data_IF_336232669908
#
_entry.id   IF_336232669908
#
_cell.length_a   1.000
_cell.length_b   1.000
_cell.length_c   1.000
_cell.angle_alpha   90.00
_cell.angle_beta   90.00
_cell.angle_gamma   90.00
#
_symmetry.space_group_name_H-M   'P 1'
#
loop_
_entity.id
_entity.type
_entity.pdbx_description
1 polymer ?
#
# COMPACT_ATOMS: atom_id res chain seq x y z
N UNK A 1 37.19 33.99 -16.67
CA UNK A 1 37.17 34.33 -15.80
C UNK A 1 35.99 33.96 -15.68
N UNK A 2 36.11 33.46 -13.84
CA UNK A 2 34.67 32.82 -13.46
C UNK A 2 33.73 31.75 -13.68
N UNK A 3 34.86 30.32 -13.37
CA UNK A 3 33.89 29.25 -13.09
C UNK A 3 32.19 29.73 -12.39
N UNK A 4 31.48 29.03 -13.00
CA UNK A 4 29.78 28.56 -12.27
C UNK A 4 30.09 27.50 -11.79
N UNK A 5 29.92 26.38 -10.60
CA UNK A 5 29.78 25.11 -10.68
C UNK A 5 27.99 25.04 -10.72
N UNK A 6 27.83 23.74 -11.32
CA UNK A 6 26.99 22.94 -11.78
C UNK A 6 26.56 21.72 -10.63
N UNK A 7 25.51 21.91 -9.77
CA UNK A 7 25.47 21.23 -8.49
C UNK A 7 24.47 20.08 -8.61
N UNK A 8 24.97 18.82 -8.14
CA UNK A 8 24.39 17.60 -8.29
C UNK A 8 22.64 18.10 -7.93
N UNK A 9 21.81 17.03 -8.95
CA UNK A 9 20.42 17.51 -8.82
C UNK A 9 20.07 16.22 -7.70
N UNK A 10 20.29 16.57 -6.57
CA UNK A 10 19.37 16.31 -5.71
C UNK A 10 18.13 16.28 -5.79
N UNK A 11 16.80 15.09 -5.31
CA UNK A 11 15.96 15.42 -5.51
C UNK A 11 15.36 15.99 -4.51
N UNK A 12 14.71 17.71 -5.16
CA UNK A 12 14.25 18.75 -4.87
C UNK A 12 13.15 18.31 -4.14
N UNK A 13 13.11 18.45 -2.64
CA UNK A 13 11.82 18.27 -2.08
C UNK A 13 10.61 19.57 -2.57
N UNK A 14 9.55 18.97 -3.28
CA UNK A 14 8.34 19.73 -3.35
C UNK A 14 7.96 20.19 -2.30
N UNK A 15 7.97 21.85 -1.48
CA UNK A 15 7.15 22.58 -0.40
C UNK A 15 5.85 21.55 0.26
N UNK A 16 5.96 21.48 1.29
CA UNK A 16 4.77 20.81 2.14
C UNK A 16 3.50 21.81 2.09
N UNK A 17 3.10 21.41 1.31
CA UNK A 17 1.54 22.23 0.72
C UNK A 17 0.68 21.34 2.14
N UNK A 18 0.04 22.43 2.94
CA UNK A 18 -1.14 21.88 3.80
C UNK A 18 -1.83 21.55 3.25
N UNK A 19 -1.73 20.22 3.93
CA UNK A 19 -3.45 19.40 3.44
C UNK A 19 -4.02 20.02 4.63
N UNK A 20 -5.35 20.65 4.17
CA UNK A 20 -6.23 20.61 4.95
C UNK A 20 -6.53 19.19 5.77
N UNK A 21 -6.40 18.83 6.68
CA UNK A 21 -7.22 17.83 7.44
C UNK A 21 -8.17 18.53 8.01
N UNK A 22 -9.20 17.01 7.27
CA UNK A 22 -10.45 17.63 8.01
C UNK A 22 -10.87 18.04 9.21
N UNK A 23 -11.43 19.06 10.08
CA UNK A 23 -11.56 19.36 11.60
C UNK A 23 -11.41 17.48 11.59
N UNK A 24 -10.99 17.22 12.70
CA UNK A 24 -10.50 16.28 13.86
C UNK A 24 -12.29 16.74 14.55
N UNK A 25 -13.07 15.67 13.98
CA UNK A 25 -14.43 15.50 14.94
C UNK A 25 -14.32 15.95 16.31
N UNK A 26 -14.06 17.27 16.85
CA UNK A 26 -13.50 17.89 17.70
C UNK A 26 -13.84 17.22 19.33
N UNK A 27 -13.59 16.17 19.40
CA UNK A 27 -13.80 15.13 20.86
C UNK A 27 -13.39 15.33 21.99
N UNK A 28 -14.51 16.94 22.36
CA UNK A 28 -14.24 17.41 23.11
C UNK A 28 -15.52 17.37 24.13
N UNK A 29 -15.30 15.95 25.55
CA UNK A 29 -16.04 15.63 26.54
C UNK A 29 -16.89 14.71 25.85
N UNK A 30 -15.98 13.23 25.64
CA UNK A 30 -16.67 12.06 26.74
C UNK A 30 -16.14 10.67 26.21
N UNK A 31 -15.32 10.11 27.46
CA UNK A 31 -14.44 9.04 27.31
C UNK A 31 -12.45 9.34 26.73
N UNK A 32 -11.72 8.95 28.01
CA UNK A 32 -10.57 8.90 27.87
C UNK A 32 -10.54 7.68 27.21
N UNK A 33 -10.91 7.39 26.33
CA UNK A 33 -10.59 5.97 25.13
C UNK A 33 -10.01 5.85 24.15
N UNK A 34 -8.79 5.58 23.31
CA UNK A 34 -8.09 5.81 22.73
C UNK A 34 -7.89 4.20 21.49
N UNK A 35 -7.74 4.67 20.27
CA UNK A 35 -7.92 4.06 19.18
C UNK A 35 -6.28 3.54 19.17
N UNK A 36 -5.60 2.84 19.73
CA UNK A 36 -4.08 1.99 18.99
C UNK A 36 -4.24 2.03 17.98
N UNK A 37 -2.58 1.42 17.57
CA UNK A 37 -2.31 0.39 16.36
C UNK A 37 -3.05 -0.72 16.02
N UNK A 38 -2.97 -1.51 15.02
CA UNK A 38 -3.27 -3.32 15.28
C UNK A 38 -2.93 -4.12 16.11
N UNK A 39 -3.60 -4.71 17.34
CA UNK A 39 -2.77 -5.19 18.34
C UNK A 39 -1.77 -4.33 19.30
N UNK A 40 -1.68 -3.43 19.02
CA UNK A 40 -0.72 -2.40 19.93
C UNK A 40 0.71 -2.60 19.12
N UNK A 41 0.83 -2.77 17.57
CA UNK A 41 1.49 -2.73 16.69
C UNK A 41 2.19 -1.99 15.75
N UNK A 42 3.47 -1.59 15.46
CA UNK A 42 3.27 -0.45 14.00
C UNK A 42 2.87 -2.09 12.55
N UNK A 43 2.04 -1.08 11.75
CA UNK A 43 2.02 -2.28 10.84
C UNK A 43 3.48 -1.94 9.82
N UNK A 44 3.44 -3.41 9.13
CA UNK A 44 4.61 -2.99 7.79
C UNK A 44 3.97 -3.31 6.84
N UNK A 45 4.63 -3.52 5.80
CA UNK A 45 4.46 -3.87 4.10
C UNK A 45 4.97 -3.10 3.70
N UNK A 46 4.98 -3.63 2.32
CA UNK A 46 5.88 -3.99 1.30
C UNK A 46 5.59 -3.82 0.14
N UNK A 47 5.59 -2.14 -0.99
CA UNK A 47 5.16 -1.91 -1.96
C UNK A 47 5.99 -2.47 -3.10
N UNK A 48 5.39 -3.37 -4.01
CA UNK A 48 6.13 -3.75 -4.98
C UNK A 48 5.87 -3.04 -6.02
N UNK A 49 6.92 -2.14 -6.82
CA UNK A 49 5.79 -1.60 -8.27
C UNK A 49 6.62 -1.84 -9.27
N UNK A 50 5.93 -1.70 -10.56
CA UNK A 50 6.58 -2.13 -11.92
C UNK A 50 6.46 -3.79 -12.29
N UNK A 51 5.99 -4.49 -11.21
CA UNK A 51 5.95 -5.94 -11.43
C UNK A 51 4.58 -6.45 -12.23
N UNK A 52 4.88 -7.62 -12.93
CA UNK A 52 4.06 -8.00 -14.01
C UNK A 52 4.47 -9.57 -14.33
N UNK A 53 3.71 -10.17 -14.88
CA UNK A 53 3.47 -11.74 -15.29
C UNK A 53 5.00 -11.69 -16.77
N UNK A 54 5.71 -12.64 -16.47
CA UNK A 54 6.91 -12.55 -17.59
C UNK A 54 8.10 -11.29 -18.27
N UNK A 55 7.29 -10.48 -18.14
CA UNK A 55 7.96 -9.07 -18.65
C UNK A 55 8.68 -7.92 -17.39
N UNK A 56 9.92 -8.20 -17.98
CA UNK A 56 11.38 -6.87 -17.60
C UNK A 56 10.69 -5.60 -17.67
N UNK A 57 10.19 -5.04 -17.32
CA UNK A 57 10.31 -3.47 -17.08
C UNK A 57 11.21 -2.78 -17.09
N UNK A 58 12.03 -3.03 -16.68
CA UNK A 58 13.20 -2.26 -16.58
C UNK A 58 13.78 -2.11 -18.45
N UNK A 59 13.86 -3.42 -18.91
CA UNK A 59 13.86 -3.30 -20.39
C UNK A 59 13.55 -2.65 -20.95
N UNK A 60 11.85 -2.58 -21.67
CA UNK A 60 10.75 -2.60 -22.11
C UNK A 60 10.84 -1.01 -21.68
N UNK A 61 10.65 -0.42 -21.25
CA UNK A 61 10.58 0.98 -20.42
C UNK A 61 11.30 1.79 -21.09
N UNK A 62 12.75 1.24 -20.50
CA UNK A 62 14.01 2.24 -20.77
C UNK A 62 14.24 2.63 -22.32
N UNK A 63 13.84 2.03 -23.46
CA UNK A 63 13.33 3.27 -24.84
C UNK A 63 12.69 3.91 -25.19
N UNK A 64 11.99 3.70 -24.29
CA UNK A 64 10.48 4.25 -24.45
C UNK A 64 10.85 5.61 -23.49
N UNK A 65 11.31 5.94 -22.23
CA UNK A 65 11.79 6.70 -21.50
C UNK A 65 12.59 7.50 -22.47
N UNK A 66 13.75 7.07 -22.99
CA UNK A 66 15.05 7.29 -23.83
C UNK A 66 14.47 8.47 -24.88
N UNK A 67 13.28 7.83 -25.49
CA UNK A 67 12.56 8.82 -27.01
C UNK A 67 11.90 10.14 -26.16
N UNK A 68 11.17 9.85 -24.88
CA UNK A 68 10.21 10.26 -24.58
C UNK A 68 11.06 11.88 -24.05
N UNK A 69 12.16 11.18 -23.34
CA UNK A 69 13.29 11.90 -22.71
C UNK A 69 15.02 11.62 -23.11
N UNK A 70 15.00 12.42 -24.15
CA UNK A 70 16.51 12.26 -25.23
C UNK A 70 17.80 12.55 -24.19
N UNK A 71 17.48 13.47 -23.34
CA UNK A 71 18.62 14.16 -22.81
C UNK A 71 19.03 13.76 -21.48
N UNK A 72 18.49 12.60 -20.96
CA UNK A 72 18.07 12.07 -19.58
C UNK A 72 19.11 10.85 -19.53
N UNK A 73 20.00 11.10 -19.37
CA UNK A 73 21.62 10.03 -18.83
C UNK A 73 21.25 9.08 -18.17
N UNK A 74 20.21 9.02 -17.68
CA UNK A 74 19.27 7.72 -16.73
C UNK A 74 18.59 6.72 -17.91
N UNK A 75 18.42 7.35 -19.25
CA UNK A 75 17.96 6.53 -19.90
C UNK A 75 18.35 6.07 -21.38
N UNK A 76 20.16 6.38 -20.90
CA UNK A 76 20.95 5.98 -21.84
C UNK A 76 21.79 4.54 -21.43
N UNK A 77 21.34 4.15 -21.15
CA UNK A 77 21.46 2.73 -20.12
C UNK A 77 21.39 1.31 -21.52
N UNK A 78 22.46 0.21 -21.98
CA UNK A 78 22.86 -0.26 -22.70
C UNK A 78 21.40 -1.38 -22.45
N UNK A 79 20.34 -0.86 -22.07
CA UNK A 79 19.22 -2.38 -21.91
C UNK A 79 18.86 -3.27 -22.86
N UNK A 80 19.65 -3.31 -23.58
CA UNK A 80 19.69 -3.99 -24.85
C UNK A 80 20.05 -5.52 -24.18
N UNK A 81 21.15 -5.54 -23.46
CA UNK A 81 21.91 -6.50 -22.81
C UNK A 81 20.91 -6.61 -21.37
N UNK A 82 19.85 -6.18 -21.06
CA UNK A 82 19.34 -6.67 -19.92
C UNK A 82 17.86 -7.68 -20.16
N UNK A 83 18.10 -8.99 -19.39
CA UNK A 83 17.06 -9.55 -19.83
C UNK A 83 15.41 -9.53 -19.91
N UNK A 84 15.01 -10.00 -21.27
CA UNK A 84 13.58 -9.86 -21.24
C UNK A 84 12.55 -10.09 -20.56
N UNK A 85 13.16 -11.13 -19.91
CA UNK A 85 11.79 -11.56 -18.96
C UNK A 85 12.17 -12.07 -17.34
N UNK A 86 11.31 -11.14 -16.72
CA UNK A 86 11.83 -11.78 -15.04
C UNK A 86 10.84 -13.17 -14.72
N UNK A 87 11.68 -14.18 -14.68
CA UNK A 87 10.93 -15.74 -14.82
C UNK A 87 10.18 -16.10 -13.28
N UNK A 88 9.36 -16.53 -13.59
CA UNK A 88 8.02 -17.35 -12.91
C UNK A 88 8.82 -17.97 -11.73
N UNK A 89 10.32 -18.20 -12.28
CA UNK A 89 10.96 -19.43 -11.34
C UNK A 89 11.13 -18.26 -9.83
N UNK A 90 11.53 -16.84 -10.28
CA UNK A 90 11.86 -15.92 -9.61
C UNK A 90 10.77 -15.74 -8.69
N UNK A 91 9.46 -15.42 -9.35
CA UNK A 91 8.44 -14.79 -8.46
C UNK A 91 8.11 -15.80 -7.41
N UNK A 92 8.22 -17.47 -7.50
CA UNK A 92 7.48 -18.49 -6.98
C UNK A 92 8.80 -18.59 -5.88
N UNK A 93 9.87 -18.22 -6.05
CA UNK A 93 11.06 -18.43 -4.82
C UNK A 93 10.88 -17.10 -4.36
N UNK A 94 10.49 -15.72 -4.47
CA UNK A 94 10.09 -14.74 -3.79
C UNK A 94 8.51 -15.01 -2.75
N UNK A 95 7.73 -15.40 -4.19
CA UNK A 95 6.59 -15.43 -3.16
C UNK A 95 6.50 -16.43 -1.74
N UNK A 96 6.80 -17.60 -2.08
CA UNK A 96 7.31 -18.56 -1.08
C UNK A 96 7.79 -18.19 -0.11
N UNK A 97 8.90 -17.65 -0.04
CA UNK A 97 9.91 -16.96 0.78
C UNK A 97 9.21 -16.17 1.65
N UNK A 98 8.41 -15.28 1.31
CA UNK A 98 7.42 -14.24 1.56
C UNK A 98 6.04 -14.56 2.79
N UNK A 99 6.36 -16.10 2.03
CA UNK A 99 4.43 -16.42 2.80
C UNK A 99 5.22 -16.68 3.37
N UNK A 100 6.32 -17.92 3.91
CA UNK A 100 7.24 -18.23 5.33
C UNK A 100 7.73 -16.85 6.21
N UNK A 101 7.94 -16.03 6.21
CA UNK A 101 8.34 -15.01 6.49
C UNK A 101 6.94 -14.35 7.46
N UNK A 102 5.55 -14.16 6.58
CA UNK A 102 4.37 -13.59 6.99
C UNK A 102 4.49 -12.31 6.50
N UNK A 103 5.15 -12.23 5.30
CA UNK A 103 5.54 -10.61 4.80
C UNK A 103 4.29 -10.14 3.72
N UNK A 104 3.82 -8.92 3.82
CA UNK A 104 2.49 -8.87 3.34
C UNK A 104 2.54 -7.52 2.25
N UNK A 105 1.61 -7.11 1.94
CA UNK A 105 1.98 -5.70 0.85
C UNK A 105 1.10 -5.57 0.01
N UNK A 106 1.59 -5.05 -1.04
CA UNK A 106 1.02 -4.62 -2.69
C UNK A 106 2.03 -5.25 -3.48
N UNK A 107 1.59 -5.48 -4.55
CA UNK A 107 2.17 -6.36 -6.01
C UNK A 107 1.15 -5.79 -6.81
N UNK A 108 2.16 -5.44 -8.29
CA UNK A 108 1.73 -4.87 -9.51
C UNK A 108 1.89 -6.13 -10.38
N UNK A 109 0.13 -5.50 -11.45
CA UNK A 109 0.31 -6.45 -12.20
C UNK A 109 0.13 -5.56 -13.01
N UNK A 110 0.83 -4.83 -13.89
CA UNK A 110 0.61 -3.59 -15.28
C UNK A 110 -0.14 -4.67 -16.23
N UNK A 111 -1.01 -3.90 -16.40
CA UNK A 111 -1.95 -4.86 -17.38
C UNK A 111 -1.75 -4.55 -19.13
N UNK A 112 -1.12 -3.92 -19.13
CA UNK A 112 -0.39 -4.21 -20.83
C UNK A 112 0.90 -3.40 -20.83
N UNK A 113 1.89 -4.06 -20.23
CA UNK A 113 3.28 -3.77 -19.71
C UNK A 113 4.25 -3.30 -20.43
N UNK A 114 4.50 -2.00 -20.80
CA UNK A 114 5.14 -1.30 -21.70
C UNK A 114 4.77 -1.61 -23.10
N UNK A 115 3.41 -1.76 -23.33
CA UNK A 115 2.86 -1.93 -24.51
C UNK A 115 3.20 -3.15 -24.97
N UNK A 116 3.68 -4.08 -24.43
CA UNK A 116 4.67 -5.06 -25.44
C UNK A 116 3.00 -6.19 -25.59
N UNK A 117 2.17 -6.81 -24.94
CA UNK A 117 0.64 -6.68 -25.02
C UNK A 117 0.07 -7.14 -23.75
N UNK A 118 -1.42 -7.46 -24.08
CA UNK A 118 -2.16 -7.04 -22.74
C UNK A 118 -2.33 -8.61 -21.86
N UNK A 119 -2.28 -8.65 -20.38
CA UNK A 119 -2.74 -9.41 -19.68
C UNK A 119 -3.69 -10.72 -19.88
N UNK A 120 -4.66 -9.63 -20.14
CA UNK A 120 -5.84 -10.50 -20.06
C UNK A 120 -6.35 -10.94 -21.86
N UNK A 121 -4.99 -10.79 -22.71
CA UNK A 121 -5.32 -11.41 -24.22
C UNK A 121 -3.74 -12.41 -24.12
N UNK A 122 -2.81 -11.69 -24.64
CA UNK A 122 -1.57 -12.54 -25.46
C UNK A 122 -0.54 -11.58 -24.72
N UNK A 123 0.61 -12.18 -24.09
CA UNK A 123 1.85 -11.44 -24.68
C UNK A 123 2.59 -11.70 -25.70
N UNK A 124 2.95 -10.98 -26.81
CA UNK A 124 3.79 -11.87 -28.01
C UNK A 124 5.49 -11.49 -27.44
N UNK A 125 5.88 -12.93 -27.72
CA UNK A 125 7.17 -13.03 -27.05
C UNK A 125 6.90 -15.07 -26.56
N UNK A 126 5.78 -14.70 -25.64
CA UNK A 126 5.81 -15.65 -24.90
C UNK A 126 4.48 -16.53 -25.39
N UNK A 127 4.23 -18.13 -25.30
CA UNK A 127 2.92 -18.60 -25.46
C UNK A 127 2.21 -18.21 -24.18
N UNK A 128 0.69 -18.26 -25.14
CA UNK A 128 -0.88 -18.24 -24.27
C UNK A 128 -0.73 -18.97 -22.99
N UNK A 129 0.07 -19.87 -22.88
CA UNK A 129 -0.09 -20.76 -21.94
C UNK A 129 0.82 -20.61 -20.48
N UNK A 130 2.22 -20.13 -20.87
CA UNK A 130 2.97 -19.18 -19.90
C UNK A 130 2.33 -18.22 -19.57
N UNK A 131 1.88 -17.50 -19.91
CA UNK A 131 0.93 -15.88 -19.89
C UNK A 131 0.08 -16.88 -18.84
N UNK A 132 -0.29 -17.72 -19.11
CA UNK A 132 -1.72 -18.13 -18.09
C UNK A 132 -1.39 -19.29 -16.90
N UNK A 133 -0.11 -19.54 -17.13
CA UNK A 133 0.80 -20.36 -15.93
C UNK A 133 1.11 -19.23 -15.15
N UNK A 134 1.65 -18.11 -15.72
CA UNK A 134 2.03 -16.91 -14.34
C UNK A 134 1.38 -16.46 -13.71
N UNK A 135 -0.01 -16.05 -14.87
CA UNK A 135 -1.22 -15.64 -14.01
C UNK A 135 -1.72 -16.23 -12.80
N UNK A 136 -1.87 -18.22 -12.96
CA UNK A 136 -2.36 -18.65 -12.08
C UNK A 136 -1.29 -18.52 -10.91
N UNK A 137 -0.06 -17.99 -11.00
CA UNK A 137 1.46 -18.56 -9.86
C UNK A 137 0.84 -17.29 -9.12
N UNK A 138 0.50 -16.17 -9.84
CA UNK A 138 -0.23 -15.00 -9.16
C UNK A 138 -0.99 -15.03 -8.22
N UNK A 139 -2.17 -15.93 -8.92
CA UNK A 139 -3.58 -16.07 -8.33
C UNK A 139 -3.32 -16.66 -7.21
N UNK A 140 -2.27 -18.13 -6.65
CA UNK A 140 -1.99 -18.86 -6.00
C UNK A 140 -1.08 -18.56 -4.68
N UNK A 141 -0.29 -17.97 -5.04
CA UNK A 141 0.88 -17.71 -4.03
C UNK A 141 1.18 -16.05 -4.09
N UNK A 142 0.75 -15.21 -4.78
CA UNK A 142 0.55 -13.93 -4.31
C UNK A 142 -0.34 -13.05 -4.02
N UNK A 143 -1.96 -13.23 -4.31
CA UNK A 143 -2.73 -12.71 -3.84
C UNK A 143 -3.48 -13.17 -2.47
N UNK A 144 -3.00 -14.31 -1.56
CA UNK A 144 -3.15 -14.65 -0.20
C UNK A 144 -2.64 -13.39 0.54
N UNK A 145 -1.11 -13.06 0.32
CA UNK A 145 -0.29 -11.94 1.31
C UNK A 145 -0.15 -10.48 0.59
N UNK A 146 -0.66 -10.24 -0.87
CA UNK A 146 -0.44 -9.09 -1.68
C UNK A 146 -1.91 -8.84 -2.09
N UNK A 147 -2.02 -7.37 -2.20
CA UNK A 147 -2.89 -6.55 -2.98
C UNK A 147 -2.73 -6.30 -4.03
N UNK A 148 -3.12 -6.65 -5.32
CA UNK A 148 -2.77 -6.36 -6.84
C UNK A 148 -3.41 -5.04 -6.98
N UNK A 149 -2.59 -4.56 -7.42
CA UNK A 149 -3.22 -3.41 -8.22
C UNK A 149 -2.47 -2.75 -9.81
N UNK A 150 -3.28 -2.71 -10.48
CA UNK A 150 -2.19 -1.86 -11.53
C UNK A 150 -1.91 -0.92 -11.13
N UNK A 151 -0.98 -0.55 -12.11
CA UNK A 151 0.34 1.09 -12.03
C UNK A 151 0.06 1.28 -13.40
N UNK A 152 -1.45 1.91 -13.23
CA UNK A 152 -2.19 2.34 -14.88
C UNK A 152 -2.19 1.40 -15.36
N UNK A 153 -2.26 1.63 -16.83
CA UNK A 153 -2.19 0.92 -17.83
C UNK A 153 -0.98 0.07 -18.28
N UNK A 154 -0.13 0.92 -19.00
CA UNK A 154 1.48 0.07 -19.67
C UNK A 154 2.49 0.73 -19.02
N UNK A 155 2.66 1.29 -17.94
CA UNK A 155 3.39 2.16 -17.08
C UNK A 155 4.36 3.02 -17.79
N UNK A 156 3.98 3.37 -19.25
CA UNK A 156 5.13 3.93 -19.84
C UNK A 156 4.09 4.92 -20.83
N UNK A 157 3.72 4.38 -21.72
CA UNK A 157 2.68 5.18 -23.06
C UNK A 157 0.92 5.63 -22.39
N UNK A 158 0.25 6.60 -22.59
CA UNK A 158 -0.83 6.59 -22.49
C UNK A 158 -1.52 6.14 -23.56
N UNK A 159 -2.94 5.37 -22.86
CA UNK A 159 -3.63 5.00 -23.97
C UNK A 159 -4.45 5.29 -24.26
N UNK A 160 -5.11 5.63 -25.63
CA UNK A 160 -6.03 6.90 -26.23
C UNK A 160 -7.54 5.42 -26.12
N UNK A 161 -8.35 5.82 -25.17
CA UNK A 161 -8.95 4.28 -24.68
C UNK A 161 -10.43 4.59 -25.82
N UNK A 162 -10.43 5.23 -26.81
CA UNK A 162 -11.19 5.19 -27.97
C UNK A 162 -10.71 4.45 -29.08
N UNK A 163 -9.54 4.18 -28.98
CA UNK A 163 -9.09 3.16 -30.38
C UNK A 163 -8.07 2.22 -29.96
N UNK A 164 -7.98 1.37 -28.16
CA UNK A 164 -7.12 1.00 -27.69
C UNK A 164 -5.47 0.87 -27.61
N UNK A 165 -4.96 1.82 -28.58
CA UNK A 165 -3.51 2.16 -28.61
C UNK A 165 -3.23 3.04 -28.34
N UNK A 166 -1.62 3.08 -28.09
CA UNK A 166 -1.26 4.21 -27.20
C UNK A 166 -0.75 5.17 -28.01
N UNK A 167 -1.03 6.15 -27.86
CA UNK A 167 -1.09 7.89 -28.27
C UNK A 167 0.56 7.72 -29.25
N UNK A 168 -0.18 8.58 -30.54
CA UNK A 168 1.05 8.18 -31.51
C UNK A 168 2.53 8.85 -31.33
N UNK A 169 3.00 10.19 -30.28
CA UNK A 169 3.48 11.02 -30.37
C UNK A 169 4.35 9.92 -28.96
N UNK A 170 5.62 10.12 -28.81
CA UNK A 170 6.61 9.50 -27.59
C UNK A 170 7.23 11.05 -26.77
N UNK A 171 6.45 11.18 -26.36
CA UNK A 171 7.27 12.92 -25.75
C UNK A 171 6.26 12.88 -23.86
N UNK A 172 6.87 13.54 -23.13
CA UNK A 172 6.84 13.64 -21.67
C UNK A 172 4.98 13.66 -21.86
N UNK A 173 4.40 14.43 -22.68
CA UNK A 173 2.74 14.61 -22.45
C UNK A 173 1.91 12.86 -22.54
N UNK A 174 2.51 12.51 -23.49
CA UNK A 174 1.96 11.33 -23.60
C UNK A 174 2.99 9.63 -23.24
N UNK A 175 3.43 10.17 -21.87
CA UNK A 175 3.62 9.03 -20.89
C UNK A 175 3.32 9.13 -19.91
N UNK A 176 2.64 7.56 -19.54
CA UNK A 176 1.61 7.78 -17.55
C UNK A 176 2.58 8.20 -17.16
N UNK A 177 3.70 8.53 -16.70
CA UNK A 177 4.56 8.74 -16.13
C UNK A 177 4.84 10.37 -15.66
N UNK A 178 4.14 11.07 -16.48
CA UNK A 178 3.71 12.12 -16.31
C UNK A 178 2.21 12.76 -16.30
N UNK A 179 1.38 11.48 -17.28
CA UNK A 179 0.04 12.13 -17.24
C UNK A 179 -1.11 12.50 -16.27
N UNK A 180 -1.98 13.09 -16.19
CA UNK A 180 -2.22 14.29 -17.07
C UNK A 180 -1.27 15.27 -16.83
N UNK A 181 -0.91 16.08 -17.64
CA UNK A 181 -0.27 17.21 -17.95
C UNK A 181 -0.85 18.60 -17.72
N UNK A 182 -2.45 18.36 -18.02
CA UNK A 182 -3.44 19.30 -17.98
C UNK A 182 -4.47 18.91 -17.07
N UNK A 183 -5.45 19.85 -16.53
CA UNK A 183 -6.85 19.25 -15.47
C UNK A 183 -7.50 18.11 -16.60
N UNK A 184 -7.88 17.43 -16.03
CA UNK A 184 -9.13 16.55 -16.45
C UNK A 184 -9.93 16.49 -15.53
N UNK A 185 -11.44 16.02 -15.73
CA UNK A 185 -12.13 15.72 -15.02
C UNK A 185 -12.34 14.11 -14.31
N UNK A 186 -13.04 14.11 -13.01
CA UNK A 186 -13.12 13.27 -12.43
C UNK A 186 -13.56 11.39 -13.27
N UNK A 187 -14.94 11.90 -14.51
CA UNK A 187 -14.86 10.84 -15.34
C UNK A 187 -14.05 10.34 -16.53
N UNK A 188 -13.25 11.41 -16.46
CA UNK A 188 -12.09 10.86 -17.54
C UNK A 188 -10.88 10.33 -16.80
N UNK A 189 -10.28 10.49 -15.99
CA UNK A 189 -9.36 9.90 -14.58
C UNK A 189 -10.03 8.48 -14.38
N UNK A 190 -11.25 8.57 -13.83
CA UNK A 190 -11.81 7.29 -13.26
C UNK A 190 -12.39 6.38 -14.78
N UNK A 191 -12.35 6.88 -15.95
CA UNK A 191 -12.45 5.97 -16.85
C UNK A 191 -11.17 5.43 -17.56
N UNK A 192 -10.32 6.47 -17.62
CA UNK A 192 -8.94 5.54 -17.68
C UNK A 192 -8.40 4.31 -16.63
N UNK A 193 -8.77 4.62 -15.15
CA UNK A 193 -7.92 3.83 -14.30
C UNK A 193 -9.41 2.64 -14.42
N UNK A 194 -10.43 2.56 -15.25
CA UNK A 194 -11.09 1.82 -14.81
C UNK A 194 -11.47 0.72 -15.88
N UNK A 195 -10.65 0.76 -17.08
CA UNK A 195 -9.62 0.24 -17.77
C UNK A 195 -8.78 -0.60 -17.90
N UNK A 196 -7.80 0.23 -16.90
CA UNK A 196 -6.47 -0.28 -16.24
C UNK A 196 -7.10 -2.28 -15.32
N UNK A 197 -8.24 -1.46 -14.29
CA UNK A 197 -8.73 -2.42 -13.76
C UNK A 197 -9.40 -3.47 -14.54
N UNK A 198 -9.95 -2.93 -15.22
CA UNK A 198 -11.10 -4.10 -16.40
C UNK A 198 -9.98 -5.43 -16.75
N UNK A 199 -8.65 -5.23 -17.04
CA UNK A 199 -7.97 -5.89 -17.78
C UNK A 199 -7.47 -6.92 -16.80
N UNK A 200 -7.27 -6.60 -15.27
CA UNK A 200 -7.19 -7.32 -14.22
C UNK A 200 -8.39 -8.03 -13.72
N UNK A 201 -9.65 -7.39 -14.03
CA UNK A 201 -10.55 -7.96 -13.75
C UNK A 201 -10.92 -9.47 -14.71
N UNK A 202 -10.62 -9.12 -15.98
CA UNK A 202 -10.89 -10.32 -16.93
C UNK A 202 -9.66 -11.56 -16.51
N UNK A 203 -8.68 -10.78 -16.12
CA UNK A 203 -7.43 -11.97 -15.49
C UNK A 203 -7.76 -12.97 -14.41
N UNK A 204 -9.33 -11.97 -13.57
CA UNK A 204 -9.80 -12.90 -12.54
C UNK A 204 -8.46 -12.57 -11.04
N UNK A 205 -8.29 -11.38 -11.16
CA UNK A 205 -7.26 -10.88 -10.09
C UNK A 205 -8.00 -10.23 -9.07
N UNK A 206 -8.18 -10.50 -7.90
CA UNK A 206 -8.75 -9.41 -6.99
C UNK A 206 -8.23 -7.96 -7.42
N UNK A 207 -9.16 -7.31 -6.79
CA UNK A 207 -8.13 -5.60 -6.67
C UNK A 207 -8.98 -4.40 -5.73
N UNK A 208 -8.62 -3.97 -4.77
CA UNK A 208 -9.70 -3.32 -4.05
C UNK A 208 -8.88 -1.76 -4.22
N UNK A 209 -8.06 -1.41 -5.00
CA UNK A 209 -7.01 -0.02 -5.89
C UNK A 209 -6.08 -0.22 -6.31
N UNK A 210 -5.22 0.86 -6.90
CA UNK A 210 -4.45 1.24 -7.79
C UNK A 210 -3.40 1.83 -7.40
N UNK A 211 -2.31 1.83 -8.19
CA UNK A 211 -0.57 2.60 -7.90
C UNK A 211 -0.81 3.50 -8.87
N UNK A 212 0.07 4.69 -9.15
CA UNK A 212 0.34 5.55 -9.88
C UNK A 212 1.73 5.38 -9.85
N UNK A 213 2.26 5.10 -11.56
CA UNK A 213 3.70 5.24 -12.10
C UNK A 213 4.25 6.83 -11.81
N UNK A 214 5.33 7.02 -10.81
CA UNK A 214 5.98 7.86 -11.31
C UNK A 214 5.10 9.57 -10.52
N UNK A 215 4.79 10.44 -12.05
CA UNK A 215 4.24 11.29 -11.72
C UNK A 215 2.80 11.30 -12.17
N UNK A 216 2.36 10.11 -12.68
CA UNK A 216 0.80 10.07 -12.62
C UNK A 216 -0.15 10.88 -11.70
N UNK A 217 -1.21 11.64 -12.45
CA UNK A 217 -2.20 12.32 -11.43
C UNK A 217 -1.57 13.78 -10.97
N UNK A 218 -0.23 14.09 -11.03
CA UNK A 218 0.32 15.36 -10.49
C UNK A 218 -0.39 16.62 -10.97
N UNK A 219 -0.34 16.81 -11.81
CA UNK A 219 -2.03 17.91 -12.39
C UNK A 219 -3.14 17.42 -11.94
N UNK A 220 -4.03 16.74 -10.95
CA UNK A 220 -4.88 16.55 -10.96
C UNK A 220 -4.97 15.82 -9.01
N UNK A 221 -4.14 16.31 -8.63
CA UNK A 221 -3.91 15.95 -6.93
C UNK A 221 -5.50 15.76 -6.33
N UNK A 222 -6.26 16.84 -6.62
CA UNK A 222 -7.77 16.90 -5.95
C UNK A 222 -8.31 16.03 -6.23
N UNK A 223 -8.80 15.61 -7.65
CA UNK A 223 -9.80 14.27 -8.65
C UNK A 223 -9.59 13.68 -8.45
N UNK A 224 -7.70 12.73 -8.21
CA UNK A 224 -7.58 11.27 -8.33
C UNK A 224 -8.03 10.76 -7.22
N UNK A 225 -8.43 11.01 -6.09
CA UNK A 225 -9.12 10.23 -4.98
C UNK A 225 -10.74 10.27 -5.66
N UNK A 226 -11.30 11.04 -5.78
CA UNK A 226 -12.58 10.75 -6.24
C UNK A 226 -12.69 9.65 -7.60
N UNK A 227 -11.67 9.78 -8.25
CA UNK A 227 -11.67 8.80 -9.71
C UNK A 227 -11.42 7.88 -9.53
N UNK A 228 -10.20 6.94 -8.03
CA UNK A 228 -10.13 5.88 -7.45
C UNK A 228 -11.22 5.61 -7.48
N UNK A 229 -11.68 6.58 -6.22
CA UNK A 229 -13.14 6.08 -5.32
C UNK A 229 -14.42 5.36 -6.98
N UNK A 230 -14.59 5.84 -7.97
CA UNK A 230 -15.79 5.83 -8.60
C UNK A 230 -15.28 4.49 -9.55
N UNK A 231 -13.83 4.78 -9.94
CA UNK A 231 -13.25 3.58 -10.96
C UNK A 231 -13.54 2.26 -10.36
N UNK A 232 -12.62 1.66 -9.01
CA UNK A 232 -12.31 0.96 -8.29
C UNK A 232 -14.08 0.02 -8.25
N UNK A 233 -14.49 1.47 -7.48
CA UNK A 233 -16.24 0.60 -6.93
C UNK A 233 -17.39 0.04 -8.50
N UNK A 234 -16.87 1.14 -9.30
CA UNK A 234 -17.91 0.41 -11.14
C UNK A 234 -16.77 -0.58 -11.30
N UNK A 235 -15.71 -1.48 -11.42
CA UNK A 235 -15.13 -2.03 -11.73
C UNK A 235 -15.69 -3.44 -10.70
N UNK A 236 -14.72 -3.15 -9.55
CA UNK A 236 -15.21 -4.20 -8.31
C UNK A 236 -16.35 -4.26 -7.38
N UNK A 237 -17.15 -3.34 -6.83
CA UNK A 237 -17.35 -3.23 -5.65
C UNK A 237 -17.40 -3.13 -4.81
N UNK A 238 -15.92 -2.40 -5.03
CA UNK A 238 -14.94 -2.47 -3.21
C UNK A 238 -15.59 -1.31 -2.68
N UNK A 239 -15.57 -1.47 -1.18
CA UNK A 239 -16.51 -0.99 -0.20
C UNK A 239 -15.56 -0.11 0.25
N UNK A 240 -13.95 0.22 0.25
CA UNK A 240 -12.93 1.06 1.09
C UNK A 240 -11.85 0.86 -0.18
N UNK A 241 -12.25 1.72 -1.82
CA UNK A 241 -11.06 1.72 -2.56
C UNK A 241 -10.02 2.53 -1.77
N UNK A 242 -8.49 1.93 -2.10
CA UNK A 242 -7.84 2.73 -2.08
C UNK A 242 -6.31 2.93 -2.79
N UNK A 243 -5.44 3.64 -3.17
CA UNK A 243 -4.21 3.95 -3.79
C UNK A 243 -2.79 4.29 -2.97
N UNK A 244 -1.64 3.70 -3.77
CA UNK A 244 -0.69 4.41 -3.41
C UNK A 244 0.14 4.91 -4.69
N UNK A 245 0.34 6.19 -4.18
CA UNK A 245 1.25 6.83 -5.32
C UNK A 245 2.32 7.54 -4.44
N UNK A 246 2.06 8.21 -3.21
CA UNK A 246 3.07 8.78 -2.53
C UNK A 246 4.38 8.17 -1.44
N UNK A 247 5.82 8.57 -1.81
CA UNK A 247 6.42 8.32 -0.81
C UNK A 247 6.81 9.13 0.00
N UNK A 248 6.79 9.41 1.56
CA UNK A 248 6.84 10.44 2.46
C UNK A 248 8.05 9.66 3.34
N UNK A 249 8.89 10.93 3.65
CA UNK A 249 10.19 10.61 4.02
C UNK A 249 10.54 11.55 5.24
N UNK A 250 8.89 12.14 5.45
CA UNK A 250 9.06 13.44 6.71
C UNK A 250 8.66 11.89 8.02
N UNK A 251 8.31 12.69 9.22
CA UNK A 251 7.94 11.91 10.48
C UNK A 251 6.50 11.21 10.37
N UNK A 252 5.45 11.14 9.79
CA UNK A 252 4.39 10.65 9.88
C UNK A 252 4.37 10.08 8.42
N UNK A 253 4.13 8.99 8.97
CA UNK A 253 3.83 7.86 7.40
C UNK A 253 2.03 7.35 7.37
N UNK A 254 1.56 7.94 8.22
CA UNK A 254 0.08 7.90 8.64
C UNK A 254 -1.14 7.54 6.90
N UNK A 255 -1.99 6.69 6.29
CA UNK A 255 -2.59 6.96 5.39
C UNK A 255 -3.46 8.16 5.98
N UNK A 256 -3.50 8.56 4.64
CA UNK A 256 -4.36 10.06 3.98
C UNK A 256 -5.83 9.58 4.42
N UNK A 257 -6.91 9.47 4.60
CA UNK A 257 -8.12 9.40 4.21
C UNK A 257 -8.86 10.80 3.37
N UNK A 258 -9.54 10.77 1.90
CA UNK A 258 -9.37 11.35 0.97
C UNK A 258 -10.86 11.08 0.36
N UNK A 259 -11.13 12.04 -0.26
CA UNK A 259 -12.83 11.62 -0.98
C UNK A 259 -14.14 11.67 0.20
N UNK A 260 -13.83 12.24 1.53
CA UNK A 260 -14.60 12.23 2.32
C UNK A 260 -15.91 12.75 2.59
N UNK A 261 -17.21 11.86 1.89
CA UNK A 261 -18.73 12.07 2.15
C UNK A 261 -19.55 11.58 2.44
N UNK A 262 -20.76 11.68 2.96
CA UNK A 262 -22.00 10.75 3.05
C UNK A 262 -20.95 10.12 4.19
N UNK A 263 -20.60 10.63 5.41
CA UNK A 263 -20.29 9.94 6.62
C UNK A 263 -21.00 9.11 7.65
N UNK A 264 -22.06 9.50 7.50
CA UNK A 264 -23.16 9.09 8.47
C UNK A 264 -24.47 8.70 7.57
N UNK A 265 -23.94 8.29 6.59
CA UNK A 265 -25.07 7.02 5.49
C UNK A 265 -24.32 5.88 5.97
N UNK A 266 -25.66 4.97 5.41
CA UNK A 266 -24.74 3.48 5.48
C UNK A 266 -23.72 3.01 4.16
N UNK A 267 -23.31 4.23 3.41
CA UNK A 267 -22.51 4.08 2.43
C UNK A 267 -21.55 5.03 2.31
N UNK A 268 -20.93 5.63 3.19
CA UNK A 268 -19.99 6.02 3.13
C UNK A 268 -19.06 6.33 2.03
N UNK A 269 -18.72 7.46 1.79
CA UNK A 269 -17.57 7.43 0.53
C UNK A 269 -16.16 8.18 1.24
N UNK A 270 -15.24 7.27 1.10
CA UNK A 270 -13.75 7.80 1.46
C UNK A 270 -13.00 6.13 0.19
N UNK A 271 -12.07 7.39 -0.07
CA UNK A 271 -10.93 6.81 -0.61
C UNK A 271 -9.10 6.73 0.20
N UNK A 272 -8.77 5.37 0.82
CA UNK A 272 -7.44 5.34 1.31
C UNK A 272 -6.03 5.33 0.60
N UNK A 273 -5.61 6.64 0.93
CA UNK A 273 -4.32 6.94 0.29
C UNK A 273 -2.92 6.42 1.52
N UNK A 274 -2.53 5.13 0.78
CA UNK A 274 -1.61 4.64 2.27
C UNK A 274 0.13 4.65 1.45
N UNK A 275 1.32 5.24 2.08
CA UNK A 275 1.92 6.05 2.18
C UNK A 275 3.33 5.22 1.80
N UNK A 276 4.12 5.35 1.37
CA UNK A 276 6.06 4.23 1.67
C UNK A 276 6.34 5.30 2.71
N UNK A 277 6.76 4.62 3.51
CA UNK A 277 8.30 5.66 4.20
C UNK A 277 9.51 5.81 3.61
N UNK A 278 10.14 4.95 3.03
CA UNK A 278 10.90 4.94 1.70
C UNK A 278 11.39 4.91 0.69
N UNK A 279 12.03 5.53 -0.10
CA UNK A 279 12.73 5.21 -1.71
C UNK A 279 13.02 4.14 -1.96
N UNK A 280 13.13 3.30 -2.75
CA UNK A 280 13.65 2.36 -3.75
C UNK A 280 15.35 2.47 -3.51
N UNK A 281 15.42 1.61 -2.68
CA UNK A 281 17.24 1.29 -2.28
C UNK A 281 17.68 -0.37 -2.70
N UNK A 282 16.62 -0.94 -3.39
CA UNK A 282 16.74 -2.02 -3.43
C UNK A 282 17.38 -2.75 -5.11
N UNK A 283 17.47 -1.35 -5.50
CA UNK A 283 18.60 -1.41 -6.75
C UNK A 283 17.69 -0.84 -7.97
N UNK A 284 16.83 -0.30 -7.99
CA UNK A 284 15.76 0.75 -8.45
C UNK A 284 15.31 0.50 -9.68
N UNK A 285 14.44 0.45 -10.86
CA UNK A 285 13.40 0.31 -11.27
C UNK A 285 14.23 -0.47 -12.93
N UNK A 286 15.32 0.17 -12.95
CA UNK A 286 15.67 -0.69 -14.14
C UNK A 286 16.73 -1.68 -13.14
N UNK A 287 16.73 -2.25 -12.31
CA UNK A 287 17.46 -3.05 -11.80
C UNK A 287 19.34 -2.75 -11.89
N UNK A 288 19.90 -1.90 -11.69
CA UNK A 288 21.23 -1.74 -11.85
C UNK A 288 21.69 -0.89 -11.00
N UNK A 289 20.95 -0.04 -9.89
CA UNK A 289 21.59 0.72 -8.71
C UNK A 289 21.88 0.21 -8.07
N UNK A 290 23.11 0.33 -7.08
CA UNK A 290 23.57 -0.07 -5.99
C UNK A 290 22.65 -0.19 -4.98
N UNK A 291 22.64 -1.30 -4.21
CA UNK A 291 21.96 -1.52 -3.13
C UNK A 291 22.42 -0.77 -2.04
N UNK A 292 21.20 0.48 -0.79
CA UNK A 292 21.56 0.72 0.18
C UNK A 292 21.32 0.44 1.27
N UNK A 293 21.25 -0.98 1.32
CA UNK A 293 20.41 -1.95 2.16
C UNK A 293 20.65 -1.02 3.81
N UNK A 294 21.50 -0.60 4.40
CA UNK A 294 21.19 0.32 5.37
C UNK A 294 20.65 1.65 5.87
N UNK A 295 20.46 1.91 4.40
CA UNK A 295 19.28 3.23 4.44
C UNK A 295 17.94 2.41 5.07
N UNK A 296 17.57 0.85 4.90
CA UNK A 296 16.08 0.82 5.26
C UNK A 296 16.54 0.42 6.85
N UNK A 297 17.91 -0.41 6.54
CA UNK A 297 18.19 -1.12 8.58
C UNK A 297 19.53 -1.44 8.37
N UNK A 298 20.51 -1.01 9.37
CA UNK A 298 21.84 -1.76 10.00
C UNK A 298 21.48 -2.94 10.31
N UNK A 299 22.75 -3.76 10.25
CA UNK A 299 22.46 -5.60 10.59
C UNK A 299 22.08 -5.74 12.04
N UNK A 300 22.33 -4.89 12.99
CA UNK A 300 21.77 -4.55 14.19
C UNK A 300 20.76 -4.11 14.66
N UNK A 301 20.00 -3.68 13.85
CA UNK A 301 18.72 -3.58 13.52
C UNK A 301 18.59 -2.06 14.60
N UNK A 302 19.63 -1.37 14.86
CA UNK A 302 19.70 0.13 15.53
C UNK A 302 19.49 1.55 14.87
N UNK A 303 19.85 1.30 13.54
CA UNK A 303 19.94 2.93 12.52
C UNK A 303 19.44 2.15 10.76
N UNK A 304 18.55 3.53 10.26
CA UNK A 304 18.07 3.38 9.24
C UNK A 304 16.50 3.68 9.51
N UNK A 305 15.80 3.55 8.03
CA UNK A 305 14.39 4.53 8.23
C UNK A 305 13.48 3.50 8.57
N UNK A 306 13.66 1.77 8.82
CA UNK A 306 12.90 1.40 9.34
C UNK A 306 12.62 1.47 10.83
N UNK A 307 14.12 1.59 11.36
CA UNK A 307 14.27 1.40 13.07
C UNK A 307 13.72 2.94 13.10
N UNK A 308 13.40 3.78 12.28
CA UNK A 308 13.40 5.31 13.26
C UNK A 308 11.94 5.24 12.77
N UNK A 309 10.44 4.72 11.88
CA UNK A 309 9.61 4.38 11.82
C UNK A 309 8.55 3.73 12.97
N UNK A 310 9.25 2.27 13.18
CA UNK A 310 9.02 1.26 14.03
C UNK A 310 9.38 2.25 15.67
N UNK A 311 10.25 2.54 16.01
CA UNK A 311 10.42 3.43 17.08
C UNK A 311 8.91 5.36 17.22
N UNK A 312 9.50 5.68 16.41
CA UNK A 312 7.99 6.45 16.48
C UNK A 312 6.52 5.71 16.20
N UNK A 313 6.22 4.42 16.24
CA UNK A 313 4.91 4.09 16.35
C UNK A 313 4.21 4.83 14.49
N UNK A 314 5.14 4.69 13.30
CA UNK A 314 4.61 5.39 12.40
C UNK A 314 4.07 3.60 11.52
N UNK A 315 3.70 3.76 10.66
CA UNK A 315 3.31 2.65 9.45
C UNK A 315 4.77 2.74 9.16
N UNK A 316 5.10 1.32 8.78
CA UNK A 316 6.31 1.46 8.35
C UNK A 316 6.84 0.51 7.16
N UNK A 317 6.26 0.91 6.08
CA UNK A 317 6.19 0.68 4.43
C UNK A 317 7.06 1.15 3.67
N UNK A 318 8.10 -0.63 2.95
CA UNK A 318 8.78 -0.32 1.96
C UNK A 318 8.41 0.13 0.71
N UNK A 319 9.01 0.37 0.16
CA UNK A 319 9.08 0.92 -1.38
C UNK A 319 10.35 -0.28 -2.20
N UNK A 320 10.17 -0.59 -3.66
CA UNK A 320 10.67 -1.00 -4.17
C UNK A 320 10.22 -1.10 -5.80
N UNK A 321 10.99 -1.30 -6.69
CA UNK A 321 11.19 -1.68 -7.97
C UNK A 321 10.91 -3.21 -8.24
N UNK A 322 10.09 -3.84 -8.96
CA UNK A 322 10.44 -5.43 -9.35
C UNK A 322 12.24 -5.69 -10.45
N UNK A 323 12.08 -4.88 -10.94
CA UNK A 323 13.62 -5.20 -11.33
C UNK A 323 15.03 -4.84 -10.68
N UNK A 324 14.45 -4.52 -9.52
CA UNK A 324 15.77 -3.86 -8.46
C UNK A 324 15.44 -5.22 -7.90
N UNK A 325 14.70 -5.96 -7.68
CA UNK A 325 14.45 -7.26 -6.58
C UNK A 325 14.92 -7.86 -7.42
N UNK A 326 15.11 -8.31 -9.00
CA UNK A 326 15.31 -9.20 -9.68
C UNK A 326 17.10 -9.15 -9.91
N UNK A 327 17.37 -7.80 -10.05
CA UNK A 327 18.50 -7.42 -10.03
C UNK A 327 19.07 -8.11 -11.31
N UNK A 328 18.47 -8.08 -12.60
CA UNK A 328 18.89 -8.58 -13.89
C UNK A 328 19.91 -10.04 -13.74
N UNK A 329 18.85 -11.09 -12.74
CA UNK A 329 19.39 -12.35 -12.52
C UNK A 329 20.40 -12.49 -11.57
N UNK A 330 21.06 -11.87 -10.54
CA UNK A 330 21.52 -11.77 -9.64
C UNK A 330 20.90 -11.36 -7.86
N UNK A 331 19.27 -10.89 -8.25
CA UNK A 331 18.80 -11.47 -7.13
C UNK A 331 19.39 -10.62 -5.61
N UNK A 332 20.16 -9.44 -6.28
CA UNK A 332 21.04 -8.79 -5.19
C UNK A 332 20.10 -7.83 -3.74
N UNK A 333 18.88 -7.30 -4.46
CA UNK A 333 17.86 -6.74 -4.23
C UNK A 333 17.15 -7.47 -3.02
N UNK A 334 16.67 -8.96 -3.68
CA UNK A 334 16.03 -9.81 -2.84
C UNK A 334 16.87 -10.20 -1.75
N UNK A 335 18.20 -10.28 -1.86
CA UNK A 335 18.96 -10.97 -0.48
C UNK A 335 19.55 -9.62 0.24
N UNK A 336 18.93 -8.84 0.15
CA UNK A 336 18.94 -7.91 0.73
C UNK A 336 17.79 -7.43 1.36
N UNK A 337 16.73 -7.91 1.28
CA UNK A 337 15.55 -7.56 1.35
C UNK A 337 15.36 -8.85 2.50
N UNK A 338 15.64 -9.70 2.17
CA UNK A 338 15.72 -10.93 2.97
C UNK A 338 16.04 -10.79 4.54
N UNK A 339 17.01 -10.04 4.01
CA UNK A 339 18.51 -9.82 5.42
C UNK A 339 17.68 -9.01 6.23
N UNK A 340 17.04 -7.63 5.65
CA UNK A 340 16.44 -6.50 6.48
C UNK A 340 15.30 -7.49 7.15
N UNK A 341 14.78 -8.26 6.54
CA UNK A 341 13.01 -8.85 7.32
C UNK A 341 13.53 -9.67 8.27
N UNK A 342 14.41 -10.73 7.97
CA UNK A 342 15.17 -10.94 9.19
C UNK A 342 15.89 -10.57 10.39
N UNK A 343 16.33 -9.13 10.22
CA UNK A 343 16.83 -8.22 10.96
C UNK A 343 15.77 -7.92 12.11
N UNK A 344 14.50 -7.48 11.21
CA UNK A 344 13.37 -6.61 11.51
C UNK A 344 12.50 -7.70 12.97
N UNK A 345 12.40 -8.50 11.97
CA UNK A 345 11.90 -9.80 13.14
C UNK A 345 12.68 -10.04 14.12
N UNK A 346 14.08 -10.29 13.98
CA UNK A 346 14.65 -10.64 15.89
C UNK A 346 14.67 -9.42 16.27
N UNK A 347 14.91 -8.11 16.07
CA UNK A 347 14.90 -7.34 16.80
C UNK A 347 13.34 -6.55 16.91
N UNK A 348 12.67 -5.85 16.36
CA UNK A 348 10.93 -5.93 16.40
C UNK A 348 9.75 -6.42 16.31
N UNK A 349 10.00 -7.73 16.34
CA UNK A 349 9.00 -8.84 15.56
C UNK A 349 7.65 -8.70 16.95
N UNK A 350 8.03 -8.67 18.02
CA UNK A 350 7.06 -8.24 19.14
C UNK A 350 6.08 -7.02 19.09
N UNK A 351 6.87 -6.21 18.17
CA UNK A 351 6.31 -4.57 18.08
C UNK A 351 5.33 -4.58 16.88
N UNK A 352 5.78 -5.37 16.03
CA UNK A 352 5.56 -4.95 14.44
C UNK A 352 4.68 -6.10 13.81
N UNK A 353 3.95 -5.90 12.95
CA UNK A 353 2.50 -7.29 12.39
C UNK A 353 2.65 -6.67 10.83
N UNK A 354 2.85 -7.82 10.50
CA UNK A 354 2.75 -7.12 8.75
C UNK A 354 0.93 -7.29 8.13
N UNK A 355 0.89 -6.13 7.03
CA UNK A 355 -0.05 -5.84 6.49
C UNK A 355 -0.49 -5.53 5.36
N UNK A 356 -1.00 -6.00 4.70
CA UNK A 356 -1.46 -5.54 3.31
C UNK A 356 -2.19 -4.21 2.87
N UNK A 357 -1.62 -3.31 1.83
CA UNK A 357 -2.73 -1.78 1.79
C UNK A 357 -4.13 -1.61 2.08
N UNK A 358 -4.83 -2.63 1.51
CA UNK A 358 -6.31 -2.66 1.88
C UNK A 358 -6.48 -2.64 3.50
N UNK A 359 -5.70 -3.41 4.18
CA UNK A 359 -5.65 -3.96 5.53
C UNK A 359 -5.60 -2.73 6.35
N UNK A 360 -4.20 -1.52 5.94
CA UNK A 360 -4.19 -0.58 6.07
C UNK A 360 -4.78 0.42 6.18
N UNK A 361 -5.14 0.55 4.90
CA UNK A 361 -6.31 2.03 4.46
C UNK A 361 -7.73 1.57 5.04
N UNK A 362 -7.80 0.35 5.14
CA UNK A 362 -9.25 0.04 6.46
C UNK A 362 -9.05 -0.01 7.62
N UNK A 363 -8.06 -0.05 8.77
CA UNK A 363 -8.09 0.21 9.84
C UNK A 363 -7.54 1.62 10.34
N UNK A 364 -7.18 2.10 9.51
CA UNK A 364 -6.82 3.83 9.13
C UNK A 364 -8.44 4.60 8.89
N UNK A 365 -9.15 3.63 8.21
CA UNK A 365 -10.42 4.45 7.86
C UNK A 365 -11.66 4.03 9.43
N UNK A 366 -11.43 2.85 9.36
CA UNK A 366 -11.41 2.13 11.29
C UNK A 366 -11.81 3.28 12.41
N UNK A 367 -10.20 3.74 12.83
CA UNK A 367 -9.58 3.94 13.31
C UNK A 367 -9.89 5.84 13.52
N UNK A 368 -10.10 6.29 12.49
CA UNK A 368 -10.43 7.79 12.37
C UNK A 368 -12.27 8.16 12.52
N UNK A 369 -12.83 7.34 12.08
CA UNK A 369 -14.45 7.31 11.34
C UNK A 369 -15.26 6.87 12.28
N UNK A 370 -15.17 5.63 13.12
CA UNK A 370 -15.25 5.03 14.46
C UNK A 370 -16.19 6.02 15.73
N UNK A 371 -17.28 5.85 16.23
CA UNK A 371 -17.83 7.04 17.20
C UNK A 371 -17.76 6.24 18.31
N UNK A 372 -17.20 6.24 19.12
CA UNK A 372 -16.97 5.75 20.39
C UNK A 372 -17.27 6.38 21.89
N UNK A 373 -18.34 5.57 22.48
CA UNK A 373 -18.90 6.20 23.37
C UNK A 373 -18.66 5.56 24.84
N UNK A 374 -18.29 5.97 25.73
CA UNK A 374 -18.64 5.33 27.17
C UNK A 374 -19.30 5.97 27.96
N UNK A 375 -20.73 4.58 28.59
CA UNK A 375 -21.79 5.15 29.28
C UNK A 375 -21.89 3.82 29.98
N UNK A 376 -22.11 4.08 31.75
CA UNK A 376 -22.47 3.00 32.72
C UNK A 376 -21.60 1.84 32.44
N UNK A 377 -20.08 2.11 32.48
CA UNK A 377 -19.72 0.63 32.20
C UNK A 377 -19.46 0.05 30.69
N UNK A 378 -20.57 0.31 30.00
CA UNK A 378 -20.61 -0.08 28.48
C UNK A 378 -19.83 0.88 27.13
N UNK A 379 -18.84 0.25 26.34
CA UNK A 379 -18.61 1.07 25.23
C UNK A 379 -19.01 0.68 24.38
N UNK A 380 -20.00 1.30 23.42
CA UNK A 380 -20.33 1.37 22.27
C UNK A 380 -19.75 1.59 21.32
N UNK A 381 -19.78 1.42 20.18
CA UNK A 381 -19.10 1.67 19.06
C UNK A 381 -20.45 1.61 17.73
N UNK A 382 -19.96 2.98 17.21
CA UNK A 382 -20.53 2.66 15.74
C UNK A 382 -19.39 2.83 14.52
N UNK A 383 -19.28 1.87 14.00
CA UNK A 383 -18.04 1.48 13.00
C UNK A 383 -18.61 1.72 11.36
N UNK A 384 -18.30 3.31 10.64
CA UNK A 384 -18.77 2.97 9.49
C UNK A 384 -17.74 1.48 8.58
N UNK A 385 -16.60 1.46 9.22
CA UNK A 385 -15.95 -0.13 8.35
C UNK A 385 -15.84 -0.66 9.18
N UNK A 386 -16.18 -2.35 8.62
CA UNK A 386 -15.00 -3.33 9.49
C UNK A 386 -13.68 -3.66 9.70
N UNK A 387 -12.88 -3.71 10.70
CA UNK A 387 -11.83 -4.11 9.86
C UNK A 387 -11.01 -5.00 11.40
N UNK A 388 -9.96 -5.73 11.19
CA UNK A 388 -9.69 -6.71 12.01
C UNK A 388 -8.99 -6.37 13.27
N UNK A 389 -8.37 -6.91 14.13
CA UNK A 389 -7.59 -6.43 15.61
C UNK A 389 -7.85 -4.69 15.77
N UNK A 390 -8.99 -4.08 15.46
CA UNK A 390 -9.11 -3.29 16.15
C UNK A 390 -8.87 -2.98 17.72
N UNK A 391 -7.61 -2.18 18.37
CA UNK A 391 -7.49 -2.09 19.30
C UNK A 391 -7.75 -0.82 20.43
N UNK A 392 -8.54 -0.88 21.52
CA UNK A 392 -8.37 0.10 22.25
C UNK A 392 -7.34 -0.02 23.49
N UNK A 393 -7.55 1.24 24.14
CA UNK A 393 -6.95 1.28 25.18
C UNK A 393 -7.78 2.01 26.30
N UNK A 394 -8.67 1.54 27.52
CA UNK A 394 -9.58 1.60 28.30
C UNK A 394 -8.27 2.07 29.49
N UNK A 395 -8.69 3.49 30.14
CA UNK A 395 -8.41 3.90 31.45
C UNK A 395 -8.59 2.80 32.28
N UNK A 396 -7.56 2.65 33.21
CA UNK A 396 -8.13 1.79 34.94
C UNK A 396 -9.21 2.06 35.23
N UNK A 397 -9.33 3.43 35.30
CA UNK A 397 -10.63 4.64 35.97
C UNK A 397 -11.68 4.00 35.39
N UNK A 398 -12.35 3.15 34.88
CA UNK A 398 -13.16 2.57 34.13
C UNK A 398 -13.76 1.47 34.78
N UNK A 399 -15.10 1.08 35.01
CA UNK A 399 -15.54 0.15 35.80
C UNK A 399 -15.51 -1.11 34.86
N UNK A 400 -15.56 -1.11 33.85
CA UNK A 400 -14.70 -1.62 32.67
C UNK A 400 -13.66 -2.67 33.06
N UNK A 401 -12.36 -2.16 33.45
CA UNK A 401 -11.36 -2.70 34.22
C UNK A 401 -10.77 -3.59 34.90
N UNK A 402 -12.19 -3.16 35.86
CA UNK A 402 -12.17 -4.57 37.47
C UNK A 402 -12.22 -5.69 36.53
N UNK A 403 -12.88 -6.16 35.20
CA UNK A 403 -13.70 -7.64 35.35
C UNK A 403 -12.27 -7.78 35.01
N UNK A 404 -12.55 -9.54 35.15
CA UNK A 404 -11.71 -10.95 34.34
C UNK A 404 -12.26 -11.10 33.15
N UNK A 405 -13.19 -10.86 33.11
CA UNK A 405 -14.18 -11.20 31.38
C UNK A 405 -14.85 -9.44 30.67
N UNK A 406 -14.68 -9.57 29.54
CA UNK A 406 -15.01 -8.62 28.75
C UNK A 406 -15.86 -9.33 27.92
N UNK A 407 -17.63 -9.06 27.37
CA UNK A 407 -17.69 -9.31 25.95
C UNK A 407 -17.87 -8.47 25.14
N UNK A 408 -17.34 -8.67 23.44
CA UNK A 408 -17.94 -8.17 22.62
C UNK A 408 -19.49 -8.46 22.12
N UNK A 409 -20.30 -7.97 21.97
CA UNK A 409 -21.82 -7.86 21.29
C UNK A 409 -21.94 -7.05 20.22
N UNK A 410 -22.53 -7.72 19.30
CA UNK A 410 -22.53 -6.86 17.65
C UNK A 410 -23.92 -7.75 17.59
N UNK A 411 -25.39 -7.04 17.56
CA UNK A 411 -26.47 -7.39 16.83
C UNK A 411 -27.13 -8.58 18.29
N UNK A 412 -27.49 -9.42 18.28
CA UNK A 412 -28.29 -10.78 19.22
C UNK A 412 -26.63 -11.90 19.34
N UNK A 413 -25.38 -11.38 18.50
CA UNK A 413 -24.24 -12.58 18.51
C UNK A 413 -23.04 -11.50 19.94
N UNK A 414 -22.79 -12.49 21.09
CA UNK A 414 -21.98 -12.21 21.83
C UNK A 414 -21.00 -13.41 21.61
N UNK A 415 -19.51 -12.74 22.15
CA UNK A 415 -17.96 -13.52 22.31
C UNK A 415 -17.48 -12.72 23.04
N UNK A 416 -17.04 -13.94 23.69
CA UNK A 416 -15.46 -13.68 25.21
C UNK A 416 -14.58 -12.88 24.55
N UNK A 417 -13.99 -11.86 25.21
CA UNK A 417 -12.96 -11.37 25.24
C UNK A 417 -12.29 -11.92 26.15
N UNK A 418 -10.54 -12.94 26.03
CA UNK A 418 -9.74 -13.70 26.77
C UNK A 418 -8.78 -12.52 27.53
N UNK A 419 -8.56 -12.72 28.43
CA UNK A 419 -7.45 -12.15 28.94
C UNK A 419 -6.11 -12.86 28.76
N UNK A 420 -4.94 -12.15 28.54
CA UNK A 420 -3.64 -12.64 27.92
C UNK A 420 -2.39 -11.91 28.80
N UNK A 421 -1.64 -13.04 29.17
CA UNK A 421 -0.58 -12.97 30.10
C UNK A 421 0.56 -11.65 29.55
N UNK A 422 0.31 -11.34 28.45
CA UNK A 422 1.68 -9.93 27.91
C UNK A 422 0.56 -9.29 26.89
N UNK A 423 1.37 -8.20 26.92
CA UNK A 423 0.63 -7.18 25.74
C UNK A 423 0.97 -7.79 23.89
N UNK A 424 2.29 -8.55 23.83
CA UNK A 424 2.64 -8.71 22.71
C UNK A 424 1.76 -10.40 22.58
N UNK A 425 0.88 -10.83 23.36
CA UNK A 425 -0.23 -11.78 23.07
C UNK A 425 -1.14 -11.10 22.48
N UNK A 426 -1.61 -9.83 22.43
CA UNK A 426 -2.58 -9.43 21.89
C UNK A 426 -2.89 -9.48 20.68
N UNK A 427 -4.23 -10.23 20.25
CA UNK A 427 -4.79 -10.69 18.90
C UNK A 427 -6.32 -10.21 18.98
N UNK A 428 -7.11 -10.77 17.65
CA UNK A 428 -8.40 -10.81 18.03
C UNK A 428 -9.07 -11.61 19.15
N UNK A 429 -10.00 -10.84 19.49
CA UNK A 429 -10.82 -11.72 20.82
C UNK A 429 -9.92 -11.48 22.14
N UNK A 430 -8.98 -10.79 22.32
CA UNK A 430 -8.26 -10.65 23.56
C UNK A 430 -7.85 -9.41 24.35
N UNK A 431 -7.62 -9.17 25.39
CA UNK A 431 -7.46 -8.25 26.37
C UNK A 431 -6.16 -8.40 26.83
N UNK A 432 -5.17 -7.44 27.40
CA UNK A 432 -4.16 -6.95 28.06
C UNK A 432 -4.65 -5.89 29.06
N UNK A 433 -3.88 -6.11 30.50
CA UNK A 433 -3.86 -5.41 31.92
C UNK A 433 -3.17 -4.98 31.91
N UNK A 434 -2.14 -3.74 31.91
CA UNK A 434 -1.30 -3.17 32.71
C UNK A 434 -1.55 -2.18 33.69
N UNK A 435 -0.71 -1.32 34.64
CA UNK A 435 -0.88 -0.43 35.44
C UNK A 435 -1.94 0.72 35.18
N UNK A 436 -1.87 1.34 34.29
CA UNK A 436 -2.51 2.52 33.56
C UNK A 436 -4.00 2.49 32.68
N UNK A 437 -4.25 1.33 32.12
CA UNK A 437 -4.99 0.61 30.86
C UNK A 437 -5.55 -0.43 31.43
N UNK A 438 -6.53 -0.99 30.43
CA UNK A 438 -6.80 -1.73 29.49
C UNK A 438 -6.79 -1.91 28.01
N UNK A 439 -6.04 -2.71 27.16
CA UNK A 439 -5.84 -2.95 26.15
C UNK A 439 -6.85 -4.12 25.44
N UNK A 440 -7.74 -3.36 24.73
CA UNK A 440 -8.68 -4.41 24.12
C UNK A 440 -8.42 -4.84 22.75
N UNK A 441 -8.32 -5.78 22.32
CA UNK A 441 -7.98 -6.23 20.76
C UNK A 441 -9.11 -7.29 20.06
N UNK A 442 -9.92 -6.70 19.67
CA UNK A 442 -11.22 -7.28 18.13
C UNK A 442 -11.09 -7.10 17.54
N UNK A 443 -11.94 -8.14 16.45
CA UNK A 443 -12.34 -7.48 14.75
C UNK A 443 -13.41 -6.74 14.93
N UNK A 444 -13.88 -5.63 14.29
CA UNK A 444 -14.32 -4.94 14.05
C UNK A 444 -15.25 -4.62 13.65
N UNK A 445 -16.62 -4.95 13.58
CA UNK A 445 -17.49 -5.16 12.45
C UNK A 445 -18.19 -3.88 12.54
N UNK A 446 -18.94 -3.78 10.82
CA UNK A 446 -19.30 -2.55 10.44
C UNK A 446 -20.61 -2.67 11.37
N UNK A 447 -21.01 -1.00 11.73
CA UNK A 447 -22.32 -0.89 12.11
C UNK A 447 -22.26 -1.24 14.00
N UNK A 448 -22.85 -1.58 14.60
CA UNK A 448 -23.43 -0.86 16.32
C UNK A 448 -22.83 -2.26 17.26
N UNK A 449 -21.44 -2.10 17.43
CA UNK A 449 -20.79 -3.30 18.46
C UNK A 449 -20.60 -2.62 19.83
N UNK A 450 -20.77 -3.46 20.83
CA UNK A 450 -20.59 -2.57 22.74
C UNK A 450 -19.55 -3.72 23.10
N UNK A 451 -18.72 -3.49 23.80
CA UNK A 451 -18.07 -4.03 24.93
C UNK A 451 -18.44 -3.31 26.44
N UNK A 452 -18.54 -4.80 27.02
CA UNK A 452 -19.09 -4.41 28.60
C UNK A 452 -18.70 -6.06 29.17
N UNK A 453 -18.42 -5.70 30.74
CA UNK A 453 -18.04 -6.64 31.85
C UNK A 453 -19.15 -7.98 31.47
N UNK A 454 -18.37 -9.10 31.84
CA UNK A 454 -19.64 -10.02 31.81
C UNK A 454 -19.98 -10.38 33.11
#
# INVERSE_FOLDING_TARGET
MAFGAAGTLTAKQLPAQKTVSPPLLDQSTQSKISVLLPRDRVPLSFVIDDSTCLVNMGHFCTPQFATAWPDRAEYKQPWQEWPREIPDSFVREFGEWCSENGVKGKYSIVPYPACVGWMDRELPGWSRRQLQDSLKLVRDLMVPNWDIHPEMITHTRVIDLKTGRPMQEINKATMENSFPQEKKSVDELAAYLAYALRILKNCGLPCEGVTTPGGFGNAVKKELPAAVHQAVRDVFGTELPHYFKYVEMGDDTEPKLENLSALDSTYPQVTANVLAGTGDWFGGWQGIRTIEQQRYLSPDGQTGRMADLIRARQPAVMLCHWPGMFNNGSKDGFHAFQSIVRTIASVYGKQTVWMKLSEIGRYWAAKRLTKITLTDGKISLIAPFATQCFTLSIPRSSNIAASNQLTLSHGSQSQLIKRVSSEWKLNSNTFFVDHQSVKVCFDLTKGISSIQTS
#
